data_IF_390660599167
#
_entry.id   IF_390660599167
#
_cell.length_a   1.000
_cell.length_b   1.000
_cell.length_c   1.000
_cell.angle_alpha   90.00
_cell.angle_beta   90.00
_cell.angle_gamma   90.00
#
_symmetry.space_group_name_H-M   'P 1'
#
loop_
_entity.id
_entity.type
_entity.pdbx_description
1 polymer ?
#
# COMPACT_ATOMS: atom_id res chain seq x y z
N UNK A 1 -8.20 31.88 15.21
CA UNK A 1 -7.79 31.44 16.79
C UNK A 1 -8.72 31.24 17.74
N UNK A 2 -8.44 29.52 18.42
CA UNK A 2 -9.05 29.28 19.63
C UNK A 2 -10.40 28.25 19.55
N UNK A 3 -10.45 26.98 19.80
CA UNK A 3 -9.74 26.44 21.15
C UNK A 3 -9.82 24.76 20.69
N UNK A 4 -8.98 24.18 20.95
CA UNK A 4 -8.45 22.46 20.85
C UNK A 4 -8.91 21.83 21.97
N UNK A 5 -9.99 21.50 22.13
CA UNK A 5 -10.23 20.69 23.17
C UNK A 5 -10.28 19.07 23.34
N UNK A 6 -8.93 18.25 23.54
CA UNK A 6 -8.82 16.86 23.87
C UNK A 6 -8.66 16.62 25.44
N UNK A 7 -10.12 15.90 25.74
CA UNK A 7 -9.46 15.68 27.24
C UNK A 7 -10.10 14.00 27.24
N UNK A 8 -9.12 13.13 27.47
CA UNK A 8 -9.06 11.86 27.53
C UNK A 8 -7.66 11.62 28.41
N UNK A 9 -7.36 11.12 29.69
CA UNK A 9 -7.74 10.16 30.63
C UNK A 9 -6.62 9.63 31.12
N UNK A 10 -5.97 9.98 32.14
CA UNK A 10 -5.56 8.60 33.59
C UNK A 10 -4.42 8.19 32.88
N UNK A 11 -3.40 8.92 33.61
CA UNK A 11 -1.65 7.64 33.87
C UNK A 11 -2.04 6.37 34.64
N UNK A 12 -1.34 5.82 34.48
CA UNK A 12 -0.68 4.85 35.37
C UNK A 12 0.23 4.07 35.43
N UNK A 13 1.72 4.66 35.86
CA UNK A 13 2.87 4.00 35.98
C UNK A 13 3.07 2.54 36.61
N UNK A 14 3.56 1.88 35.79
CA UNK A 14 4.27 0.76 36.54
C UNK A 14 5.55 0.43 36.22
N UNK A 15 6.55 0.49 37.14
CA UNK A 15 7.76 0.17 37.01
C UNK A 15 8.45 -1.07 37.03
N UNK A 16 10.13 -0.70 36.20
CA UNK A 16 10.85 -1.31 36.94
C UNK A 16 11.53 -2.74 37.02
N UNK A 17 12.67 -3.60 36.82
CA UNK A 17 13.38 -4.46 37.55
C UNK A 17 13.27 -5.65 36.42
N UNK A 18 13.68 -6.92 36.34
CA UNK A 18 15.19 -6.70 36.37
C UNK A 18 16.55 -7.39 35.17
N UNK A 19 17.81 -7.71 35.01
CA UNK A 19 18.54 -8.52 34.40
C UNK A 19 18.63 -9.50 34.89
N UNK A 20 18.83 -11.02 34.78
CA UNK A 20 19.01 -12.25 35.10
C UNK A 20 20.57 -12.21 34.33
N UNK A 21 21.81 -12.36 34.79
CA UNK A 21 22.92 -13.07 34.24
C UNK A 21 22.82 -14.72 35.16
N UNK A 22 22.94 -14.93 33.95
CA UNK A 22 23.23 -16.50 34.56
C UNK A 22 24.97 -16.81 34.06
N UNK A 23 25.58 -17.10 35.06
CA UNK A 23 26.81 -17.86 34.70
C UNK A 23 27.66 -19.25 35.73
N UNK A 24 28.18 -19.77 34.93
CA UNK A 24 28.83 -20.92 35.31
C UNK A 24 28.61 -22.25 34.27
N UNK A 25 29.52 -22.61 34.52
CA UNK A 25 31.36 -23.01 34.78
C UNK A 25 32.23 -23.88 33.78
N UNK A 26 33.62 -23.61 33.62
CA UNK A 26 34.74 -23.88 33.60
C UNK A 26 35.10 -25.65 32.72
N UNK A 27 35.51 -25.52 32.05
CA UNK A 27 36.17 -27.10 31.99
C UNK A 27 37.33 -27.49 30.44
N UNK A 28 38.32 -27.24 30.07
CA UNK A 28 39.03 -28.44 29.54
C UNK A 28 39.48 -28.17 27.71
N UNK A 29 40.22 -28.00 27.69
CA UNK A 29 41.25 -28.08 26.39
C UNK A 29 41.53 -29.56 26.46
N UNK A 30 41.26 -30.21 25.43
CA UNK A 30 42.09 -31.18 24.14
C UNK A 30 41.35 -32.14 23.42
N UNK A 31 42.05 -31.59 22.05
CA UNK A 31 41.68 -32.28 20.98
C UNK A 31 41.03 -33.84 20.77
N UNK A 32 40.16 -33.66 20.11
CA UNK A 32 40.03 -35.20 19.35
C UNK A 32 39.07 -35.25 17.63
N UNK A 33 39.94 -36.11 16.93
CA UNK A 33 39.48 -35.94 15.61
C UNK A 33 38.18 -36.56 15.33
N UNK A 34 36.72 -35.85 15.04
CA UNK A 34 35.87 -36.71 14.75
C UNK A 34 35.15 -35.79 13.33
N UNK A 35 35.21 -36.70 11.79
CA UNK A 35 34.48 -36.43 11.23
C UNK A 35 32.99 -36.46 10.93
N UNK A 36 31.85 -35.81 10.77
CA UNK A 36 30.10 -36.00 10.88
C UNK A 36 30.28 -34.48 9.49
N UNK A 37 29.34 -35.48 8.89
CA UNK A 37 28.80 -34.35 7.89
C UNK A 37 28.12 -33.10 8.46
N UNK A 38 28.50 -32.19 7.44
CA UNK A 38 27.38 -30.96 7.42
C UNK A 38 26.44 -30.87 6.56
N UNK A 39 25.47 -31.55 7.54
CA UNK A 39 24.05 -30.81 7.01
C UNK A 39 23.92 -29.88 6.79
N UNK A 40 23.84 -29.32 5.26
CA UNK A 40 23.83 -28.30 4.45
C UNK A 40 21.94 -27.62 5.13
N UNK A 41 21.58 -27.12 6.14
CA UNK A 41 20.25 -26.66 6.54
C UNK A 41 20.24 -25.88 5.57
N UNK A 42 19.38 -26.56 4.20
CA UNK A 42 19.15 -25.35 3.16
C UNK A 42 18.11 -24.61 3.96
N UNK A 43 18.06 -23.74 4.64
CA UNK A 43 16.69 -22.77 4.90
C UNK A 43 16.31 -22.24 3.46
N UNK A 44 15.41 -22.81 3.10
CA UNK A 44 14.30 -22.28 1.72
C UNK A 44 13.72 -21.01 2.47
N UNK A 45 14.19 -20.06 2.18
CA UNK A 45 13.49 -19.02 2.91
C UNK A 45 12.25 -18.81 1.24
N UNK A 46 10.89 -18.41 1.75
CA UNK A 46 9.89 -18.91 1.28
C UNK A 46 10.20 -17.09 -0.03
N UNK A 47 9.90 -18.02 -1.17
CA UNK A 47 10.59 -16.86 -2.45
C UNK A 47 8.99 -16.15 -2.27
N UNK A 48 8.95 -14.98 -1.73
CA UNK A 48 7.65 -13.90 -1.61
C UNK A 48 7.23 -13.72 -3.06
N UNK A 49 5.76 -13.74 -3.15
CA UNK A 49 5.18 -13.75 -4.61
C UNK A 49 4.40 -12.35 -5.08
N UNK A 50 4.54 -12.37 -6.29
CA UNK A 50 4.02 -10.69 -6.32
C UNK A 50 2.77 -10.35 -5.87
N UNK A 51 2.40 -8.82 -5.19
CA UNK A 51 1.11 -8.44 -5.20
C UNK A 51 0.20 -8.80 -6.14
N UNK A 52 -1.36 -9.05 -5.74
CA UNK A 52 -2.27 -8.98 -6.80
C UNK A 52 -3.23 -8.05 -6.02
N UNK A 53 -3.20 -6.88 -7.21
CA UNK A 53 -3.82 -5.61 -7.22
C UNK A 53 -5.47 -5.47 -7.66
N UNK A 54 -5.77 -6.66 -8.29
CA UNK A 54 -7.44 -7.03 -8.53
C UNK A 54 -8.31 -6.87 -7.25
N UNK A 55 -9.20 -5.58 -7.54
CA UNK A 55 -10.20 -5.55 -6.92
C UNK A 55 -10.37 -4.17 -6.73
N UNK A 56 -11.24 -3.83 -5.07
CA UNK A 56 -12.11 -2.33 -5.22
C UNK A 56 -11.02 -1.66 -4.13
N UNK A 57 -10.75 -0.33 -4.50
CA UNK A 57 -10.20 0.82 -3.90
C UNK A 57 -10.38 2.05 -3.65
N UNK A 58 -10.46 2.09 -1.85
CA UNK A 58 -10.97 3.68 -1.75
C UNK A 58 -10.19 4.90 -1.49
N UNK A 59 -10.35 6.04 -2.23
CA UNK A 59 -9.54 6.73 -1.45
C UNK A 59 -9.21 6.88 -0.16
N UNK A 60 -8.44 7.42 0.58
CA UNK A 60 -8.10 7.29 2.23
C UNK A 60 -8.03 8.72 2.44
N UNK A 61 -7.38 9.90 1.67
CA UNK A 61 -6.91 11.26 1.74
C UNK A 61 -7.87 11.97 1.52
N UNK A 62 -9.35 11.86 1.38
CA UNK A 62 -10.14 12.44 1.24
C UNK A 62 -10.48 13.80 1.68
N UNK A 63 -10.61 15.53 1.38
CA UNK A 63 -11.30 16.26 1.88
C UNK A 63 -12.18 16.65 2.34
N UNK A 64 -13.18 15.74 1.59
CA UNK A 64 -14.70 15.25 2.05
C UNK A 64 -15.22 14.05 2.50
N UNK A 65 -15.66 13.91 3.28
CA UNK A 65 -16.57 12.55 3.39
C UNK A 65 -17.42 12.64 2.01
N UNK A 66 -18.13 13.58 1.56
CA UNK A 66 -19.38 13.88 0.37
C UNK A 66 -18.44 13.98 -0.88
N UNK A 67 -17.21 14.01 -1.14
CA UNK A 67 -16.38 13.24 -2.36
C UNK A 67 -15.69 12.65 -1.80
N UNK A 68 -15.23 11.92 -3.14
CA UNK A 68 -13.98 10.72 -2.90
C UNK A 68 -13.91 10.07 -3.85
N UNK A 69 -12.83 9.40 -4.20
CA UNK A 69 -12.21 8.43 -5.54
C UNK A 69 -12.70 7.00 -5.06
N UNK A 70 -13.18 6.42 -5.98
CA UNK A 70 -12.77 5.04 -5.68
C UNK A 70 -12.34 4.37 -6.78
N UNK A 71 -11.49 3.44 -7.11
CA UNK A 71 -11.18 2.55 -8.26
C UNK A 71 -11.49 0.82 -7.78
N UNK A 72 -11.72 0.56 -9.12
CA UNK A 72 -11.47 -0.85 -9.74
C UNK A 72 -10.52 -1.11 -10.52
N UNK A 73 -10.04 -2.29 -9.94
CA UNK A 73 -8.95 -3.25 -11.07
C UNK A 73 -9.47 -4.41 -11.22
N UNK A 74 -9.69 -4.74 -13.04
CA UNK A 74 -9.96 -5.65 -13.02
C UNK A 74 -9.91 -5.89 -14.77
N UNK A 75 -9.60 -7.07 -15.24
CA UNK A 75 -9.32 -7.64 -16.57
C UNK A 75 -8.62 -6.85 -16.96
N UNK A 76 -7.82 -6.20 -16.46
CA UNK A 76 -5.95 -5.25 -17.16
C UNK A 76 -6.63 -4.09 -17.20
N UNK A 77 -7.55 -3.70 -17.17
CA UNK A 77 -8.29 -2.32 -16.62
C UNK A 77 -7.97 -2.05 -15.70
N UNK A 78 -7.58 -0.60 -15.25
CA UNK A 78 -8.08 0.38 -13.81
C UNK A 78 -9.17 1.38 -14.28
N UNK A 79 -10.40 1.27 -13.70
CA UNK A 79 -11.25 2.42 -13.47
C UNK A 79 -11.29 2.88 -12.20
N UNK A 80 -11.50 4.29 -12.46
CA UNK A 80 -11.38 5.31 -11.05
C UNK A 80 -12.90 6.28 -11.77
N UNK A 81 -13.08 6.49 -10.60
CA UNK A 81 -14.79 7.10 -10.26
C UNK A 81 -14.64 8.48 -9.00
N UNK A 82 -15.41 9.57 -9.68
CA UNK A 82 -15.36 10.28 -8.59
C UNK A 82 -16.90 9.66 -7.97
N UNK A 83 -16.95 9.44 -6.46
CA UNK A 83 -18.01 8.95 -5.60
C UNK A 83 -18.48 10.18 -4.81
N UNK A 84 -20.27 10.18 -5.02
CA UNK A 84 -20.97 11.10 -3.82
C UNK A 84 -21.93 10.50 -3.89
N UNK A 85 -22.75 10.79 -2.63
CA UNK A 85 -23.98 9.97 -2.10
C UNK A 85 -25.17 9.67 -3.19
N UNK A 86 -25.06 10.10 -3.93
CA UNK A 86 -26.04 9.83 -5.24
C UNK A 86 -25.63 9.59 -6.48
N UNK A 87 -24.39 10.00 -6.73
CA UNK A 87 -23.72 9.90 -8.50
C UNK A 87 -22.62 9.32 -8.45
N UNK A 88 -22.70 8.74 -9.52
CA UNK A 88 -20.78 8.37 -9.88
C UNK A 88 -20.32 9.12 -11.23
N UNK A 89 -19.11 9.52 -10.97
CA UNK A 89 -18.70 9.97 -12.46
C UNK A 89 -17.42 9.85 -12.74
N UNK A 90 -16.85 9.19 -14.01
CA UNK A 90 -15.86 8.66 -14.38
C UNK A 90 -14.82 9.73 -14.35
N UNK A 91 -14.17 9.58 -13.64
CA UNK A 91 -12.36 9.93 -13.94
C UNK A 91 -11.39 9.59 -14.54
N UNK A 92 -11.29 8.67 -14.06
CA UNK A 92 -9.76 7.39 -15.57
C UNK A 92 -10.63 6.20 -15.98
N UNK A 93 -10.52 6.08 -16.81
CA UNK A 93 -10.43 4.08 -17.45
C UNK A 93 -9.36 3.96 -18.23
N UNK A 94 -8.10 3.18 -18.40
CA UNK A 94 -7.17 2.66 -18.89
C UNK A 94 -6.42 1.80 -18.56
N UNK A 95 -5.43 1.23 -19.20
CA UNK A 95 -4.53 -0.17 -18.90
C UNK A 95 -4.20 -0.55 -17.56
N UNK A 96 -4.26 -1.63 -17.20
CA UNK A 96 -3.51 -1.78 -16.31
C UNK A 96 -2.28 -3.08 -16.13
N UNK A 97 -1.53 -2.86 -15.86
CA UNK A 97 0.23 -4.05 -15.76
C UNK A 97 0.02 -4.84 -14.28
N UNK A 98 0.07 -5.66 -14.14
CA UNK A 98 0.27 -6.44 -13.01
C UNK A 98 1.39 -6.56 -12.48
N UNK A 99 1.64 -6.58 -11.28
CA UNK A 99 3.12 -6.92 -10.46
C UNK A 99 3.77 -8.27 -11.16
N UNK A 100 4.77 -8.14 -11.33
CA UNK A 100 5.39 -9.37 -11.95
C UNK A 100 6.61 -9.38 -10.69
N UNK A 101 7.34 -9.02 -9.61
CA UNK A 101 7.97 -8.94 -8.60
C UNK A 101 7.53 -8.97 -7.33
N UNK A 102 7.62 -9.13 -6.39
CA UNK A 102 7.44 -8.80 -4.87
C UNK A 102 7.79 -7.16 -4.64
N UNK A 103 7.06 -6.91 -3.50
CA UNK A 103 7.36 -5.33 -3.46
C UNK A 103 6.53 -4.20 -3.76
N UNK A 104 6.90 -3.09 -4.05
CA UNK A 104 6.40 -1.91 -4.77
C UNK A 104 5.85 -2.02 -5.87
N UNK A 105 5.05 -1.42 -6.87
CA UNK A 105 4.62 -1.58 -8.15
C UNK A 105 4.90 -0.17 -8.76
N UNK A 106 5.20 -0.20 -9.94
CA UNK A 106 4.89 0.99 -11.00
C UNK A 106 4.55 0.81 -11.84
N UNK A 107 3.34 1.41 -12.63
CA UNK A 107 3.21 1.20 -13.95
C UNK A 107 2.43 2.57 -14.27
N UNK A 108 2.64 2.52 -16.07
CA UNK A 108 2.23 3.68 -16.72
C UNK A 108 0.65 3.63 -17.11
N UNK A 109 -0.45 3.75 -16.26
CA UNK A 109 -1.62 3.19 -17.30
C UNK A 109 -1.88 4.14 -18.58
N UNK A 110 -2.62 3.98 -19.76
CA UNK A 110 -2.58 4.35 -20.92
C UNK A 110 -4.49 4.02 -21.15
N UNK A 111 -4.61 6.06 -21.09
CA UNK A 111 -6.21 5.99 -21.09
C UNK A 111 -6.72 5.45 -22.02
N UNK A 112 -8.06 5.37 -21.94
CA UNK A 112 -9.48 5.17 -23.19
C UNK A 112 -9.77 6.16 -23.46
N UNK A 113 -9.51 7.22 -24.08
CA UNK A 113 -9.86 8.39 -24.51
C UNK A 113 -11.01 8.49 -25.21
N UNK A 114 -11.35 7.41 -26.27
CA UNK A 114 -12.89 7.60 -26.49
C UNK A 114 -13.64 7.21 -25.31
N UNK A 115 -13.39 6.51 -24.15
CA UNK A 115 -14.69 6.51 -23.43
C UNK A 115 -14.64 7.57 -22.36
N UNK A 116 -13.22 8.24 -21.73
CA UNK A 116 -13.01 9.18 -21.43
C UNK A 116 -13.88 10.55 -21.65
N UNK A 117 -13.67 10.83 -23.20
CA UNK A 117 -14.16 12.21 -24.07
C UNK A 117 -15.37 12.11 -23.74
N UNK A 118 -16.36 11.50 -23.64
CA UNK A 118 -17.72 11.86 -23.29
C UNK A 118 -18.32 12.08 -21.45
N UNK A 119 -17.10 11.88 -20.90
CA UNK A 119 -17.15 11.67 -19.43
C UNK A 119 -16.48 13.39 -18.49
N UNK A 120 -17.43 14.22 -18.58
CA UNK A 120 -17.53 16.19 -18.26
C UNK A 120 -16.19 15.71 -17.24
N UNK A 121 -16.01 14.82 -16.28
CA UNK A 121 -15.04 15.32 -15.27
C UNK A 121 -14.04 13.70 -14.95
N UNK A 122 -13.71 13.48 -16.11
CA UNK A 122 -12.60 12.72 -16.60
C UNK A 122 -11.57 13.38 -16.93
N UNK A 123 -9.82 12.72 -16.68
CA UNK A 123 -9.06 13.43 -16.78
C UNK A 123 -8.76 13.38 -18.10
N UNK A 124 -8.58 14.31 -18.77
CA UNK A 124 -7.89 14.60 -20.09
C UNK A 124 -6.05 14.27 -20.27
N UNK A 125 -5.84 13.69 -19.62
CA UNK A 125 -4.62 13.14 -19.94
C UNK A 125 -4.66 11.54 -20.79
N UNK A 126 -3.63 11.56 -21.76
CA UNK A 126 -3.54 10.08 -22.47
C UNK A 126 -2.56 8.95 -21.76
N UNK A 127 -1.87 9.62 -20.54
CA UNK A 127 -1.61 8.50 -19.91
C UNK A 127 -1.52 9.32 -18.13
N UNK A 128 -1.63 7.96 -17.49
CA UNK A 128 -0.99 8.24 -15.85
C UNK A 128 -0.41 7.63 -15.50
N UNK A 129 0.60 7.91 -14.07
CA UNK A 129 1.49 7.06 -13.44
C UNK A 129 0.45 6.35 -12.13
N UNK A 130 0.65 5.19 -11.78
CA UNK A 130 0.13 4.79 -10.58
C UNK A 130 1.04 4.01 -9.97
N UNK A 131 1.32 3.94 -8.62
CA UNK A 131 2.08 3.44 -7.61
C UNK A 131 1.42 2.72 -6.54
N UNK A 132 1.80 2.07 -6.41
CA UNK A 132 1.76 0.78 -5.16
C UNK A 132 2.88 0.54 -4.49
N UNK A 133 2.47 0.44 -2.96
CA UNK A 133 3.77 0.28 -1.79
C UNK A 133 3.12 -0.56 -1.17
N UNK A 134 3.77 -1.92 -1.19
CA UNK A 134 3.55 -2.96 -0.70
C UNK A 134 3.33 -2.82 0.97
N UNK A 135 4.58 -2.55 1.45
CA UNK A 135 4.76 -2.26 3.04
C UNK A 135 3.44 -1.90 3.91
N UNK A 136 2.48 -0.89 2.75
CA UNK A 136 1.55 0.11 3.77
C UNK A 136 0.39 -0.54 3.07
N UNK A 137 -0.05 -1.50 1.57
CA UNK A 137 -0.99 -2.00 0.78
C UNK A 137 -1.57 -0.47 -0.09
N UNK A 138 -0.90 0.49 -0.36
CA UNK A 138 -1.43 1.62 -0.81
C UNK A 138 -1.36 1.81 -2.13
N UNK A 139 -2.49 2.02 -2.87
CA UNK A 139 -2.65 2.40 -4.62
C UNK A 139 -2.17 4.16 -4.21
N UNK A 140 -1.90 4.88 -5.12
CA UNK A 140 -1.33 6.17 -5.39
C UNK A 140 -1.11 6.73 -6.69
N UNK A 141 -2.12 7.89 -7.22
CA UNK A 141 -1.57 8.51 -8.37
C UNK A 141 -1.96 10.04 -8.23
N UNK A 142 -1.88 10.95 -9.21
CA UNK A 142 -1.57 12.60 -9.11
C UNK A 142 -3.10 12.43 -10.18
N UNK A 143 -4.41 13.03 -9.09
CA UNK A 143 -5.32 13.59 -9.90
C UNK A 143 -5.05 14.81 -10.04
N UNK A 144 -5.66 15.28 -11.44
CA UNK A 144 -6.19 16.85 -11.61
C UNK A 144 -7.81 17.18 -12.10
N UNK A 145 -8.41 18.33 -11.27
CA UNK A 145 -9.59 18.38 -11.60
C UNK A 145 -9.63 19.94 -11.42
N UNK A 146 -10.54 21.07 -12.74
CA UNK A 146 -11.14 22.08 -12.18
C UNK A 146 -9.27 23.27 -11.62
N UNK A 147 -8.43 22.84 -12.10
CA UNK A 147 -6.98 23.05 -12.08
C UNK A 147 -6.17 23.21 -10.75
N UNK A 148 -6.85 22.38 -10.19
CA UNK A 148 -6.18 21.85 -8.74
C UNK A 148 -5.39 20.37 -9.13
N UNK A 149 -4.36 19.82 -9.00
CA UNK A 149 -3.61 18.30 -8.35
C UNK A 149 -3.77 18.17 -7.30
N UNK A 150 -3.87 16.42 -6.97
CA UNK A 150 -3.56 16.58 -5.97
C UNK A 150 -3.15 14.95 -5.60
N UNK A 151 -2.20 14.31 -4.92
CA UNK A 151 -1.84 12.59 -4.99
C UNK A 151 -3.11 12.27 -4.11
N UNK A 152 -3.79 11.30 -4.89
CA UNK A 152 -4.81 10.29 -4.27
C UNK A 152 -3.86 9.56 -3.73
N UNK A 153 -4.39 8.50 -2.34
CA UNK A 153 -3.99 7.44 -1.59
C UNK A 153 -5.12 7.16 -1.38
N UNK A 154 -4.99 5.26 -1.71
CA UNK A 154 -6.16 4.43 -1.80
C UNK A 154 -6.11 2.81 -0.94
N UNK A 155 -6.61 2.61 -0.11
CA UNK A 155 -6.52 1.46 0.67
C UNK A 155 -7.53 0.26 0.04
N UNK A 156 -7.88 -0.97 -0.17
CA UNK A 156 -8.50 -1.88 -0.83
C UNK A 156 -9.63 -1.68 -0.01
N UNK A 157 -10.66 -2.27 -0.37
CA UNK A 157 -11.71 -2.28 0.50
C UNK A 157 -11.97 -3.68 0.79
#
# INVERSE_FOLDING_TARGET
MKQLKFLGAVACVVALCATFAACGSDGGQASSTGKEPQKSQESSTPVEKPADLDGKWTQTNANSESMRMDAEIAGGTITVNWVQPDSTSLYWTGSYEAPTAPGDWSWTSKGDTEKMASALLASQDDAKEFHYTASSDELSFDATAMGTTVTVRMKRQ
#
